data_IF_033902089897
#
_entry.id   IF_033902089897
#
_cell.length_a   1.000
_cell.length_b   1.000
_cell.length_c   1.000
_cell.angle_alpha   90.00
_cell.angle_beta   90.00
_cell.angle_gamma   90.00
#
_symmetry.space_group_name_H-M   'P 1'
#
loop_
_entity.id
_entity.type
_entity.pdbx_description
1 polymer ?
#
# COMPACT_ATOMS: atom_id res chain seq x y z
N UNK A 1 -3.64 -24.91 -4.60
CA UNK A 1 -3.63 -23.20 -4.60
C UNK A 1 -3.92 -23.39 -6.66
N UNK A 2 -4.53 -22.36 -6.56
CA UNK A 2 -4.51 -21.73 -7.98
C UNK A 2 -2.93 -21.86 -8.88
N UNK A 3 -2.66 -22.35 -10.19
CA UNK A 3 -1.39 -22.38 -10.57
C UNK A 3 -1.08 -20.86 -11.01
N UNK A 4 -2.14 -20.15 -11.27
CA UNK A 4 -2.10 -18.33 -11.35
C UNK A 4 -1.48 -17.36 -10.34
N UNK A 5 -2.40 -17.60 -9.33
CA UNK A 5 -2.11 -17.41 -7.91
C UNK A 5 -0.44 -17.60 -7.78
N UNK A 6 -0.25 -18.85 -7.25
CA UNK A 6 1.21 -19.67 -6.90
C UNK A 6 2.12 -18.60 -7.77
N UNK A 7 1.96 -18.50 -9.00
CA UNK A 7 2.84 -17.67 -10.10
C UNK A 7 3.66 -16.27 -9.46
N UNK A 8 1.89 -15.77 -9.40
CA UNK A 8 2.01 -14.11 -9.31
C UNK A 8 2.66 -14.17 -7.38
N UNK A 9 2.34 -14.83 -6.84
CA UNK A 9 3.22 -14.59 -5.60
C UNK A 9 4.46 -14.61 -5.60
N UNK A 10 5.28 -15.84 -6.36
CA UNK A 10 6.42 -16.18 -6.54
C UNK A 10 7.37 -14.76 -7.38
N UNK A 11 6.65 -13.88 -8.41
CA UNK A 11 6.98 -13.24 -8.79
C UNK A 11 6.99 -11.67 -7.97
N UNK A 12 5.74 -11.28 -6.96
CA UNK A 12 5.77 -10.81 -6.07
C UNK A 12 7.08 -10.56 -5.00
N UNK A 13 7.13 -12.02 -4.72
CA UNK A 13 8.26 -12.34 -3.58
C UNK A 13 9.60 -12.33 -4.38
N UNK A 14 10.15 -12.24 -5.42
CA UNK A 14 11.24 -12.19 -5.86
C UNK A 14 11.35 -10.48 -6.19
N UNK A 15 10.32 -9.97 -6.62
CA UNK A 15 10.56 -8.72 -7.19
C UNK A 15 10.67 -7.57 -5.95
N UNK A 16 9.94 -7.76 -4.84
CA UNK A 16 9.94 -7.29 -3.77
C UNK A 16 10.32 -7.75 -3.15
N UNK A 17 11.73 -8.45 -2.58
CA UNK A 17 12.36 -9.32 -1.64
C UNK A 17 12.66 -8.20 -0.27
N UNK A 18 12.80 -6.99 -0.27
CA UNK A 18 12.86 -6.06 0.94
C UNK A 18 11.94 -5.80 1.20
N UNK A 19 10.61 -6.07 1.09
CA UNK A 19 9.35 -5.89 1.14
C UNK A 19 8.11 -6.48 1.79
N UNK A 20 8.81 -7.17 3.00
CA UNK A 20 8.46 -8.36 3.86
C UNK A 20 6.78 -8.39 4.07
N UNK A 21 6.26 -6.98 4.78
CA UNK A 21 4.94 -6.86 5.11
C UNK A 21 4.45 -6.74 4.27
N UNK A 22 4.77 -6.37 2.54
CA UNK A 22 4.01 -6.10 1.27
C UNK A 22 3.72 -7.78 0.81
N UNK A 23 4.63 -8.65 0.56
CA UNK A 23 4.67 -9.82 0.35
C UNK A 23 4.09 -10.60 0.89
N UNK A 24 4.08 -10.54 2.60
CA UNK A 24 3.13 -10.88 3.20
C UNK A 24 1.61 -11.21 2.93
N UNK A 25 1.70 -10.20 3.06
CA UNK A 25 -0.27 -9.48 2.45
C UNK A 25 -0.56 -9.57 1.07
N UNK A 26 0.26 -9.66 0.06
CA UNK A 26 0.19 -10.19 -1.68
C UNK A 26 -0.23 -11.73 -1.26
N UNK A 27 0.32 -12.60 0.01
CA UNK A 27 0.32 -13.90 -0.23
C UNK A 27 -0.53 -14.48 0.40
N UNK A 28 -1.09 -13.43 1.53
CA UNK A 28 -2.37 -14.06 2.14
C UNK A 28 -3.68 -13.67 1.30
N UNK A 29 -3.86 -12.69 0.69
CA UNK A 29 -4.71 -11.87 -0.34
C UNK A 29 -5.55 -12.76 -1.45
N UNK A 30 -4.16 -13.32 -2.21
CA UNK A 30 -4.24 -13.65 -3.75
C UNK A 30 -4.25 -15.17 -3.57
N UNK A 31 -3.89 -15.40 -1.47
CA UNK A 31 -4.20 -17.12 -1.72
C UNK A 31 -5.63 -17.33 -1.68
N UNK A 32 -6.14 -15.97 -0.70
CA UNK A 32 -8.26 -16.27 -1.08
C UNK A 32 -8.73 -16.36 -2.19
N UNK A 33 -8.00 -15.76 -3.25
CA UNK A 33 -8.66 -15.41 -4.28
C UNK A 33 -8.34 -16.66 -5.72
N UNK A 34 -7.65 -17.52 -5.25
CA UNK A 34 -7.94 -18.69 -5.49
C UNK A 34 -9.10 -19.40 -6.62
N UNK A 35 -10.08 -19.69 -5.76
CA UNK A 35 -11.57 -20.07 -6.39
C UNK A 35 -11.71 -19.47 -7.28
N UNK A 36 -11.41 -17.69 -7.42
CA UNK A 36 -12.80 -17.13 -8.13
C UNK A 36 -11.48 -16.78 -9.50
N UNK A 37 -10.24 -17.06 -9.45
CA UNK A 37 -9.70 -17.40 -10.69
C UNK A 37 -9.60 -18.02 -11.23
N UNK A 38 -9.66 -19.00 -10.72
CA UNK A 38 -10.19 -21.00 -11.73
C UNK A 38 -10.91 -20.48 -12.13
N UNK A 39 -12.41 -20.19 -11.24
CA UNK A 39 -13.52 -20.46 -12.53
C UNK A 39 -13.55 -19.13 -13.48
N UNK A 40 -12.34 -18.44 -13.71
CA UNK A 40 -12.20 -17.26 -14.66
C UNK A 40 -11.15 -17.22 -15.43
N UNK A 41 -10.83 -17.85 -16.04
CA UNK A 41 -9.16 -17.86 -16.80
C UNK A 41 -9.71 -17.26 -17.33
N UNK A 42 -10.36 -16.26 -17.96
CA UNK A 42 -10.18 -14.83 -18.51
C UNK A 42 -9.94 -13.71 -17.70
N UNK A 43 -9.32 -13.94 -16.70
CA UNK A 43 -8.19 -12.97 -15.51
C UNK A 43 -7.06 -12.91 -15.77
N UNK A 44 -6.47 -14.65 -16.04
CA UNK A 44 -4.95 -14.42 -16.03
C UNK A 44 -4.98 -13.73 -17.71
N UNK A 45 -5.80 -14.37 -18.75
CA UNK A 45 -5.48 -13.51 -19.92
C UNK A 45 -5.20 -11.87 -20.06
N UNK A 46 -5.76 -11.60 -18.97
CA UNK A 46 -5.62 -9.53 -19.08
C UNK A 46 -4.91 -9.58 -17.84
N UNK A 47 -3.85 -10.48 -16.89
CA UNK A 47 -3.00 -10.28 -16.13
C UNK A 47 -3.43 -9.33 -15.31
N UNK A 48 -4.73 -9.49 -14.53
CA UNK A 48 -5.82 -9.26 -13.55
C UNK A 48 -4.28 -9.09 -12.22
N UNK A 49 -4.31 -10.24 -11.81
CA UNK A 49 -3.41 -10.17 -10.55
C UNK A 49 -1.98 -9.58 -10.55
N UNK A 50 -1.68 -9.33 -12.21
CA UNK A 50 -0.42 -8.77 -11.78
C UNK A 50 -0.42 -7.24 -11.90
N UNK A 51 -1.82 -7.10 -12.43
CA UNK A 51 -2.18 -5.30 -12.45
C UNK A 51 -2.39 -4.97 -10.97
N UNK A 52 -2.97 -6.10 -10.21
CA UNK A 52 -3.66 -5.83 -8.31
C UNK A 52 -2.46 -5.36 -7.64
N UNK A 53 -1.22 -6.26 -7.90
CA UNK A 53 -0.65 -6.13 -7.24
C UNK A 53 0.52 -5.25 -7.23
N UNK A 54 0.33 -4.22 -8.20
CA UNK A 54 1.32 -3.35 -8.71
C UNK A 54 0.98 -1.96 -8.12
N UNK A 55 1.18 -1.17 -7.16
CA UNK A 55 0.85 0.02 -7.31
C UNK A 55 0.81 0.90 -8.55
N UNK A 56 -0.56 1.75 -8.84
CA UNK A 56 0.04 2.54 -9.91
C UNK A 56 0.80 3.79 -9.74
N UNK A 57 1.13 4.63 -8.82
CA UNK A 57 2.13 5.51 -8.37
C UNK A 57 2.25 5.27 -6.91
N UNK A 58 3.77 5.57 -6.77
CA UNK A 58 4.69 5.84 -5.31
C UNK A 58 5.30 6.93 -5.52
N UNK A 59 4.75 7.78 -4.57
CA UNK A 59 5.04 9.05 -4.22
C UNK A 59 6.13 9.34 -2.86
N UNK A 60 7.71 9.52 -2.69
CA UNK A 60 8.50 9.29 -1.98
C UNK A 60 8.78 11.05 -1.79
N UNK A 61 8.75 11.53 -0.47
CA UNK A 61 9.45 12.59 -0.50
C UNK A 61 9.99 13.26 0.52
N UNK A 62 10.35 14.24 0.98
CA UNK A 62 11.30 14.70 2.30
C UNK A 62 10.35 15.71 2.58
N UNK A 63 10.15 15.50 3.94
CA UNK A 63 9.58 16.40 4.81
C UNK A 63 10.43 16.98 6.24
N UNK A 64 10.95 18.29 5.50
CA UNK A 64 11.73 19.27 7.03
C UNK A 64 10.88 19.81 7.37
N UNK A 65 11.20 19.46 8.89
CA UNK A 65 10.11 20.68 9.76
C UNK A 65 11.31 21.00 10.92
N UNK A 66 10.37 22.21 12.00
CA UNK A 66 11.82 22.63 13.04
C UNK A 66 10.72 22.08 14.40
N UNK A 67 11.41 21.66 15.45
CA UNK A 67 10.99 21.48 16.38
C UNK A 67 11.13 22.98 17.61
N UNK A 68 10.14 22.74 18.40
CA UNK A 68 9.57 23.74 19.68
C UNK A 68 10.73 24.62 20.09
N UNK A 69 12.34 23.72 19.57
CA UNK A 69 13.61 24.55 20.14
C UNK A 69 14.53 25.23 19.25
N UNK A 70 13.96 24.75 17.88
CA UNK A 70 14.58 25.79 16.91
C UNK A 70 15.63 24.79 15.91
N UNK A 71 15.31 23.30 15.95
CA UNK A 71 16.18 22.29 15.61
C UNK A 71 15.35 21.80 14.65
N UNK A 72 16.65 22.07 13.24
CA UNK A 72 16.09 21.08 11.80
C UNK A 72 15.63 19.73 11.69
N UNK A 73 15.01 19.05 11.17
CA UNK A 73 14.42 17.57 11.41
C UNK A 73 14.05 17.50 9.84
N UNK A 74 14.36 16.05 9.66
CA UNK A 74 13.80 15.66 7.96
C UNK A 74 12.97 14.56 8.44
N UNK A 75 11.88 14.06 7.96
CA UNK A 75 11.54 13.03 7.83
C UNK A 75 11.24 12.22 6.64
N UNK A 76 10.43 10.73 6.25
CA UNK A 76 10.30 10.97 5.07
C UNK A 76 9.02 10.46 5.13
N UNK A 77 8.15 11.37 3.90
CA UNK A 77 7.24 11.12 3.45
C UNK A 77 6.52 10.28 2.41
N UNK A 78 5.27 9.26 2.66
CA UNK A 78 4.93 8.86 1.56
C UNK A 78 3.52 8.75 0.99
N UNK A 79 3.51 8.27 -0.34
CA UNK A 79 2.17 8.64 -0.64
C UNK A 79 1.70 7.41 -2.06
N UNK A 80 0.96 6.17 -1.58
CA UNK A 80 0.78 5.27 -2.34
C UNK A 80 -0.67 4.98 -2.75
N UNK A 81 -0.77 5.80 -4.27
CA UNK A 81 -1.76 5.54 -5.14
C UNK A 81 -1.98 4.23 -5.84
N UNK A 82 -2.82 3.59 -4.91
CA UNK A 82 -2.67 1.69 -5.17
C UNK A 82 -3.26 1.41 -6.59
N UNK A 83 -4.75 1.44 -6.70
CA UNK A 83 -5.66 1.17 -7.31
C UNK A 83 -7.00 2.38 -7.56
N UNK A 84 -6.64 2.76 -8.52
CA UNK A 84 -7.45 3.81 -9.08
C UNK A 84 -8.87 3.11 -10.00
N UNK A 85 -9.15 2.16 -10.28
CA UNK A 85 -10.14 1.37 -11.05
C UNK A 85 -11.30 1.77 -10.81
N UNK A 86 -11.79 1.99 -9.45
CA UNK A 86 -13.34 1.74 -9.22
C UNK A 86 -13.21 3.47 -8.70
N UNK A 87 -12.61 4.56 -8.99
CA UNK A 87 -12.66 5.68 -8.47
C UNK A 87 -11.40 6.26 -7.80
N UNK A 88 -11.66 8.10 -7.57
CA UNK A 88 -10.14 8.59 -7.29
C UNK A 88 -10.02 7.94 -5.43
N UNK A 89 -8.12 7.93 -5.69
CA UNK A 89 -7.55 7.41 -4.17
C UNK A 89 -7.82 7.67 -3.23
N UNK A 90 -8.47 6.69 -2.32
CA UNK A 90 -8.79 6.84 -0.82
C UNK A 90 -7.50 6.75 -0.12
N UNK A 91 -7.40 6.90 0.81
CA UNK A 91 -6.85 6.24 2.30
C UNK A 91 -6.76 7.18 3.39
N UNK A 92 -6.44 6.07 4.58
CA UNK A 92 -6.09 7.43 5.49
C UNK A 92 -4.39 7.67 5.67
N UNK A 93 -3.77 8.10 6.58
CA UNK A 93 -2.25 8.69 7.09
C UNK A 93 -2.09 7.74 8.39
N UNK A 94 -0.62 7.40 8.20
CA UNK A 94 0.06 6.45 9.37
C UNK A 94 1.02 7.82 9.77
N UNK A 95 1.40 8.08 10.77
CA UNK A 95 2.50 8.91 10.98
C UNK A 95 3.03 7.59 12.74
N UNK A 96 3.91 6.99 12.51
CA UNK A 96 5.02 6.48 13.33
C UNK A 96 6.37 6.12 12.62
N UNK A 97 7.62 6.10 13.50
CA UNK A 97 8.87 5.82 13.13
C UNK A 97 9.05 4.36 12.48
N UNK A 98 8.32 3.42 12.88
CA UNK A 98 8.14 2.03 11.64
C UNK A 98 7.71 2.92 10.56
N UNK A 99 7.22 3.62 9.85
CA UNK A 99 6.70 3.59 8.41
C UNK A 99 7.77 3.61 7.58
N UNK A 100 7.50 3.37 6.71
CA UNK A 100 8.32 2.53 5.01
C UNK A 100 7.65 2.31 4.40
N UNK A 101 8.38 2.19 3.24
CA UNK A 101 7.68 1.62 1.68
C UNK A 101 6.50 0.46 1.65
N UNK A 102 7.08 -0.37 2.42
CA UNK A 102 6.92 -1.81 2.17
C UNK A 102 5.43 -1.37 2.88
N UNK A 103 5.41 -1.07 4.44
CA UNK A 103 4.25 -0.53 5.06
C UNK A 103 3.22 -0.23 4.09
N UNK A 104 3.17 0.89 3.52
CA UNK A 104 2.65 1.97 3.03
C UNK A 104 2.19 1.19 2.00
N UNK A 105 3.00 0.63 1.17
CA UNK A 105 1.86 -0.73 -0.12
C UNK A 105 1.37 -1.65 0.25
N UNK A 106 2.00 -2.44 1.28
CA UNK A 106 0.77 -2.87 2.47
C UNK A 106 -0.77 -2.68 2.63
N UNK A 107 -0.69 -1.44 3.32
CA UNK A 107 -1.70 -0.70 3.56
C UNK A 107 -2.55 -0.02 2.59
N UNK A 108 -1.94 0.14 1.75
CA UNK A 108 -2.53 0.66 -0.33
C UNK A 108 -3.26 -0.61 -0.48
N UNK A 109 -2.72 -1.71 -0.76
CA UNK A 109 -2.89 -2.74 -1.16
C UNK A 109 -4.01 -3.17 -0.51
N UNK A 110 -4.32 -3.02 1.07
CA UNK A 110 -5.26 -3.91 1.46
C UNK A 110 -6.90 -2.55 1.34
N UNK A 111 -6.58 -1.58 1.30
CA UNK A 111 -7.42 -0.11 1.13
C UNK A 111 -7.80 -0.21 -0.09
N UNK A 112 -7.17 -1.10 -0.86
CA UNK A 112 -8.07 -1.06 -2.53
C UNK A 112 -9.11 -2.53 -2.17
N UNK A 113 -8.67 -3.32 -1.72
CA UNK A 113 -9.71 -4.07 -1.07
C UNK A 113 -11.18 -4.08 -0.43
N UNK A 114 -10.52 -2.77 0.85
CA UNK A 114 -11.65 -2.54 1.65
C UNK A 114 -12.86 -1.55 0.90
N UNK A 115 -12.17 -1.33 0.42
CA UNK A 115 -13.02 0.02 -0.22
C UNK A 115 -13.72 -0.25 -1.62
N UNK A 116 -13.18 -1.37 -2.23
CA UNK A 116 -13.93 -2.32 -2.87
C UNK A 116 -15.70 -2.90 -2.00
N UNK A 117 -15.28 -2.78 -1.26
CA UNK A 117 -16.34 -4.16 0.22
C UNK A 117 -17.63 -2.48 0.02
N UNK A 118 -17.34 -1.38 -0.03
CA UNK A 118 -18.09 -0.42 0.88
C UNK A 118 -19.16 0.13 -0.29
N UNK A 119 -19.18 -0.13 -1.72
CA UNK A 119 -20.34 -0.12 -2.78
C UNK A 119 -20.40 1.29 -3.15
N UNK A 120 -19.11 1.81 -2.61
CA UNK A 120 -18.52 3.57 -2.78
C UNK A 120 -17.81 3.51 -4.62
N UNK A 121 -17.74 4.42 -5.23
CA UNK A 121 -16.79 4.50 -6.43
C UNK A 121 -15.34 5.08 -5.57
N UNK A 122 -15.31 4.42 -4.90
CA UNK A 122 -13.67 4.78 -4.83
C UNK A 122 -12.09 3.97 -4.81
N UNK A 123 -10.79 3.94 -4.90
CA UNK A 123 -10.23 3.61 -4.86
C UNK A 123 -9.09 3.29 -3.78
N UNK A 124 -8.06 2.78 -3.75
CA UNK A 124 -7.41 2.50 -3.09
C UNK A 124 -5.92 3.13 -2.48
N UNK A 125 -5.73 3.14 -1.60
CA UNK A 125 -4.55 4.21 -1.29
C UNK A 125 -4.12 4.49 0.47
N UNK A 126 -2.79 4.38 0.53
CA UNK A 126 -2.47 5.39 1.64
C UNK A 126 -1.19 5.74 1.33
N UNK A 127 -1.16 6.51 2.69
CA UNK A 127 -0.09 7.52 3.43
C UNK A 127 0.48 7.96 4.40
N UNK A 128 1.51 8.47 4.75
CA UNK A 128 2.14 8.39 6.05
C UNK A 128 3.36 8.82 5.98
N UNK A 129 4.33 8.88 7.42
CA UNK A 129 5.69 9.56 6.97
C UNK A 129 6.19 8.23 8.76
N UNK A 130 7.31 8.00 8.63
CA UNK A 130 8.23 8.12 9.82
C UNK A 130 8.19 8.92 11.03
N UNK A 131 7.70 9.63 10.94
CA UNK A 131 7.38 10.97 12.17
C UNK A 131 6.62 10.62 13.26
N UNK A 132 7.23 10.70 14.27
CA UNK A 132 6.69 9.82 15.34
C UNK A 132 6.28 11.72 16.18
N UNK A 133 4.39 11.46 16.18
CA UNK A 133 3.94 12.58 16.84
C UNK A 133 3.57 12.55 18.03
N UNK A 134 4.24 11.30 19.38
CA UNK A 134 4.14 11.24 20.21
C UNK A 134 5.10 11.95 20.98
N UNK A 135 4.78 12.72 21.84
CA UNK A 135 5.34 14.04 22.97
C UNK A 135 5.85 15.28 22.05
N UNK A 136 5.07 15.82 20.96
CA UNK A 136 5.15 16.81 20.03
C UNK A 136 3.99 17.80 20.61
N UNK A 137 4.49 19.05 20.12
CA UNK A 137 3.39 19.71 20.32
C UNK A 137 2.58 20.41 18.70
N UNK A 138 1.29 20.70 19.00
CA UNK A 138 0.53 20.97 18.25
C UNK A 138 1.13 21.63 16.85
N UNK A 139 2.21 22.83 17.20
CA UNK A 139 3.17 23.77 16.10
C UNK A 139 3.69 22.27 15.34
N UNK A 140 4.58 21.26 16.30
CA UNK A 140 5.24 20.50 15.63
C UNK A 140 4.63 19.58 14.38
N UNK A 141 3.39 18.99 14.86
CA UNK A 141 2.53 18.10 14.14
C UNK A 141 2.21 18.88 12.90
N UNK A 142 1.29 20.43 13.10
CA UNK A 142 1.06 20.78 11.72
C UNK A 142 1.65 21.42 10.87
#
# INVERSE_FOLDING_TARGET
MSKYVERVIEDVKTKYANEPEFCQTVEEVLSSLGPVVDAHPEYEKVALLERMVIPERVIEFRVPWEDDNGNIHVNTGYRVQFNGAIGPYKGGLRFAPSVNLSIMKFLGFEQTFKDSLTTLPIGGAKGGSDFDPNGKSDREVM
#
